data_IF_361872786686
#
_entry.id   IF_361872786686
#
_cell.length_a   1.000
_cell.length_b   1.000
_cell.length_c   1.000
_cell.angle_alpha   90.00
_cell.angle_beta   90.00
_cell.angle_gamma   90.00
#
_symmetry.space_group_name_H-M   'P 1'
#
loop_
_entity.id
_entity.type
_entity.pdbx_description
1 polymer ?
#
# COMPACT_ATOMS: atom_id res chain seq x y z
N UNK A 1 18.36 7.34 -7.41
CA UNK A 1 18.22 6.57 -6.82
C UNK A 1 17.49 5.83 -8.27
N UNK A 2 18.06 4.23 -7.98
CA UNK A 2 16.87 3.25 -9.64
C UNK A 2 16.33 2.38 -8.95
N UNK A 3 15.44 2.29 -10.01
CA UNK A 3 14.31 1.36 -9.53
C UNK A 3 14.41 -0.02 -10.68
N UNK A 4 13.82 -1.33 -10.37
CA UNK A 4 13.60 -2.23 -11.66
C UNK A 4 12.23 -1.92 -11.40
N UNK A 5 11.35 -2.58 -12.63
CA UNK A 5 9.86 -2.46 -12.73
C UNK A 5 9.65 -4.30 -13.49
N UNK A 6 8.93 -5.14 -13.24
CA UNK A 6 8.10 -5.91 -13.98
C UNK A 6 8.03 -5.50 -15.26
N UNK A 7 8.44 -6.49 -15.72
CA UNK A 7 7.82 -5.89 -17.99
C UNK A 7 6.88 -6.99 -18.17
N UNK A 8 6.17 -6.02 -19.30
CA UNK A 8 4.85 -7.02 -19.87
C UNK A 8 3.68 -6.82 -18.96
N UNK A 9 3.36 -6.34 -17.66
CA UNK A 9 2.30 -6.66 -16.84
C UNK A 9 1.33 -5.53 -17.33
N UNK A 10 0.25 -6.39 -17.48
CA UNK A 10 -1.08 -5.64 -17.79
C UNK A 10 -1.81 -5.58 -16.10
N UNK A 11 -2.16 -4.81 -16.12
CA UNK A 11 -3.02 -3.83 -14.78
C UNK A 11 -4.38 -3.47 -14.49
N UNK A 12 -5.71 -3.77 -14.13
CA UNK A 12 -6.40 -2.98 -13.82
C UNK A 12 -7.05 -2.99 -12.69
N UNK A 13 -7.39 -2.15 -11.74
CA UNK A 13 -8.10 -2.54 -10.69
C UNK A 13 -9.50 -2.34 -10.84
N UNK A 14 -10.26 -3.87 -10.23
CA UNK A 14 -11.27 -4.07 -10.34
C UNK A 14 -12.38 -3.73 -9.30
N UNK A 15 -11.65 -2.52 -8.39
CA UNK A 15 -12.64 -2.48 -6.98
C UNK A 15 -13.18 -4.03 -6.61
N UNK A 16 -12.57 -4.68 -6.44
CA UNK A 16 -12.81 -5.72 -5.84
C UNK A 16 -13.07 -6.02 -3.94
N UNK A 17 -12.32 -5.29 -3.20
CA UNK A 17 -11.87 -4.83 -2.20
C UNK A 17 -10.97 -6.39 -1.87
N UNK A 18 -10.90 -7.37 -2.79
CA UNK A 18 -9.67 -8.44 -2.07
C UNK A 18 -8.32 -7.73 -1.14
N UNK A 19 -7.79 -7.01 -1.83
CA UNK A 19 -6.39 -6.21 -1.04
C UNK A 19 -6.92 -5.33 0.21
N UNK A 20 -8.00 -5.40 1.08
CA UNK A 20 -8.83 -4.44 2.10
C UNK A 20 -8.68 -5.76 2.80
N UNK A 21 -8.43 -7.04 2.98
CA UNK A 21 -8.72 -7.83 4.36
C UNK A 21 -7.68 -9.38 3.41
N UNK A 22 -7.26 -10.02 4.85
CA UNK A 22 -6.86 -11.65 4.44
C UNK A 22 -7.73 -12.34 3.23
N UNK A 23 -7.17 -13.24 2.94
CA UNK A 23 -7.88 -14.47 1.84
C UNK A 23 -7.54 -15.64 2.86
N UNK A 24 -8.37 -16.98 1.96
CA UNK A 24 -7.94 -18.17 2.64
C UNK A 24 -6.67 -18.39 2.69
N UNK A 25 -5.68 -18.20 1.66
CA UNK A 25 -4.18 -18.48 1.76
C UNK A 25 -3.08 -16.95 1.87
N UNK A 26 -4.24 -15.97 2.46
CA UNK A 26 -2.74 -15.15 2.70
C UNK A 26 -3.23 -14.08 3.78
N UNK A 27 -2.69 -13.79 4.83
CA UNK A 27 -2.35 -12.76 5.95
C UNK A 27 -1.98 -11.34 5.30
N UNK A 28 -2.53 -10.57 4.96
CA UNK A 28 -2.14 -8.86 4.55
C UNK A 28 -1.96 -8.17 5.85
N UNK A 29 -0.40 -7.19 5.55
CA UNK A 29 -0.22 -6.52 6.40
C UNK A 29 -0.46 -5.31 5.97
N UNK A 30 -1.40 -4.09 6.17
CA UNK A 30 -1.02 -3.26 5.59
C UNK A 30 0.24 -2.24 6.37
N UNK A 31 1.27 -1.48 5.96
CA UNK A 31 2.10 -0.82 7.10
C UNK A 31 2.25 0.10 6.45
N UNK A 32 2.68 1.52 7.36
CA UNK A 32 2.06 3.06 7.19
C UNK A 32 2.99 3.20 7.82
N UNK A 33 3.93 4.72 6.88
CA UNK A 33 5.02 5.57 7.85
C UNK A 33 4.01 6.36 8.57
N UNK A 34 5.27 6.87 9.76
CA UNK A 34 4.52 7.71 10.82
C UNK A 34 3.78 8.84 10.22
N UNK A 35 3.85 9.41 9.07
CA UNK A 35 3.52 10.68 8.04
C UNK A 35 2.03 10.20 7.29
N UNK A 36 1.85 9.10 6.87
CA UNK A 36 0.53 8.64 6.53
C UNK A 36 -0.45 8.28 7.63
N UNK A 37 0.05 7.83 8.96
CA UNK A 37 -0.86 7.33 9.80
C UNK A 37 -1.64 8.89 10.21
N UNK A 38 -0.46 9.49 10.83
CA UNK A 38 -1.29 11.20 10.69
C UNK A 38 -2.11 11.63 10.12
N UNK A 39 -1.45 11.00 8.14
CA UNK A 39 -2.56 11.61 7.60
C UNK A 39 -4.39 11.67 7.67
N UNK A 40 -3.96 10.38 7.87
CA UNK A 40 -5.44 9.22 7.55
C UNK A 40 -6.11 9.97 8.97
N UNK A 41 -5.63 10.17 10.59
CA UNK A 41 -6.00 10.67 11.73
C UNK A 41 -6.57 11.74 11.37
N UNK A 42 -6.17 12.86 10.72
CA UNK A 42 -6.43 13.90 10.39
C UNK A 42 -7.68 14.24 9.42
N UNK A 43 -7.90 13.24 8.53
CA UNK A 43 -8.40 13.38 7.32
C UNK A 43 -10.02 12.48 7.61
N UNK A 44 -9.54 11.57 8.53
CA UNK A 44 -10.86 10.80 8.97
C UNK A 44 -11.36 10.93 10.07
N UNK A 45 -10.80 12.28 10.76
CA UNK A 45 -11.05 12.66 12.54
C UNK A 45 -11.45 11.22 12.78
N UNK A 46 -10.29 10.41 13.05
CA UNK A 46 -10.43 9.30 13.71
C UNK A 46 -9.18 9.19 14.54
N UNK A 47 -9.05 8.58 16.09
CA UNK A 47 -7.91 8.76 16.91
C UNK A 47 -7.02 7.80 16.07
N UNK A 48 -5.67 7.70 16.43
CA UNK A 48 -4.48 6.55 15.80
C UNK A 48 -4.72 5.41 16.11
N UNK A 49 -4.85 5.63 17.78
CA UNK A 49 -4.89 3.90 18.57
C UNK A 49 -6.32 3.05 17.90
N UNK A 50 -7.16 3.40 17.32
CA UNK A 50 -8.74 3.47 17.14
C UNK A 50 -8.42 2.15 15.83
N UNK A 51 -7.55 2.82 14.98
CA UNK A 51 -7.29 2.22 13.41
C UNK A 51 -6.24 1.46 13.50
N UNK A 52 -5.12 2.09 13.92
CA UNK A 52 -3.89 1.64 13.89
C UNK A 52 -2.86 1.32 14.88
N UNK A 53 -1.71 0.13 14.76
CA UNK A 53 -0.98 -0.41 16.06
C UNK A 53 0.58 -0.17 15.63
N UNK A 54 1.57 0.40 16.65
CA UNK A 54 2.64 0.26 16.89
C UNK A 54 3.49 -0.83 15.95
N UNK A 55 4.04 -0.84 15.23
CA UNK A 55 4.77 -2.11 14.51
C UNK A 55 6.37 -1.48 14.08
N UNK A 56 7.36 -2.35 14.62
CA UNK A 56 8.85 -1.81 15.00
C UNK A 56 9.78 -2.91 14.06
N UNK A 57 8.79 -3.84 13.21
CA UNK A 57 9.68 -4.29 12.54
C UNK A 57 10.24 -4.49 11.40
N UNK A 58 9.85 -2.87 10.99
CA UNK A 58 9.87 -2.69 9.40
C UNK A 58 9.95 -1.68 9.14
N UNK A 59 11.19 -0.74 9.55
CA UNK A 59 11.55 0.71 9.51
C UNK A 59 11.92 0.47 7.70
N UNK A 60 11.07 2.02 7.31
CA UNK A 60 10.25 3.28 7.75
C UNK A 60 8.64 2.81 8.21
N UNK A 61 8.65 1.83 8.00
CA UNK A 61 6.82 1.85 8.37
C UNK A 61 6.59 1.10 9.92
N UNK A 62 6.29 2.13 10.81
CA UNK A 62 6.03 2.14 12.26
C UNK A 62 4.86 1.74 12.60
N UNK A 63 3.86 1.86 11.94
CA UNK A 63 2.28 1.37 11.67
C UNK A 63 2.07 0.12 11.26
N UNK A 64 1.15 -0.39 11.42
CA UNK A 64 -0.22 -1.33 11.04
C UNK A 64 -1.24 -1.05 11.30
N UNK A 65 -1.60 -1.10 10.22
CA UNK A 65 -3.33 -1.23 10.24
C UNK A 65 -4.16 -2.28 10.89
N UNK A 66 -4.78 -1.70 11.46
CA UNK A 66 -6.00 -2.47 12.81
C UNK A 66 -6.86 -3.89 11.74
N UNK A 67 -7.36 -4.64 11.64
CA UNK A 67 -8.21 -5.42 11.22
C UNK A 67 -9.52 -5.62 12.04
N UNK A 68 -10.97 -6.01 11.50
CA UNK A 68 -11.99 -6.13 12.28
C UNK A 68 -11.67 -7.53 12.33
N UNK A 69 -12.54 -8.10 13.19
CA UNK A 69 -12.33 -9.64 13.71
C UNK A 69 -12.20 -11.00 12.58
N UNK A 70 -13.16 -10.21 11.00
CA UNK A 70 -13.00 -11.14 9.98
C UNK A 70 -11.62 -11.13 9.05
N UNK A 71 -10.92 -10.24 9.81
CA UNK A 71 -9.25 -9.99 8.99
C UNK A 71 -9.81 -8.92 7.67
N UNK A 72 -10.32 -8.50 8.13
CA UNK A 72 -10.67 -6.85 6.91
C UNK A 72 -10.17 -6.06 7.56
N UNK A 73 -9.87 -4.81 6.29
CA UNK A 73 -9.26 -3.64 6.97
C UNK A 73 -10.11 -2.57 7.45
N UNK A 74 -9.77 -1.92 8.56
CA UNK A 74 -10.35 -1.58 9.83
C UNK A 74 -11.16 -0.18 8.58
N UNK A 75 -10.87 0.21 7.54
CA UNK A 75 -11.76 1.55 6.85
C UNK A 75 -12.30 0.56 5.33
N UNK A 76 -12.57 -0.50 5.83
CA UNK A 76 -13.25 -1.25 4.72
C UNK A 76 -14.97 -1.30 5.19
N UNK A 77 -15.95 -0.69 4.30
CA UNK A 77 -16.80 -0.23 3.66
C UNK A 77 -18.11 -0.82 3.05
N UNK A 78 -18.76 -1.73 2.55
CA UNK A 78 -19.35 -2.39 1.28
C UNK A 78 -18.52 -2.39 0.52
N UNK A 79 -17.46 -2.80 0.42
CA UNK A 79 -16.55 -3.44 -0.70
C UNK A 79 -16.39 -2.27 -1.28
N UNK A 80 -16.21 -0.95 -0.50
CA UNK A 80 -15.53 0.21 -0.57
C UNK A 80 -14.40 0.52 0.28
N UNK A 81 -12.95 1.35 0.49
CA UNK A 81 -12.89 1.76 1.23
C UNK A 81 -13.01 3.41 1.71
N UNK A 82 -13.34 3.67 2.98
CA UNK A 82 -14.17 4.62 3.18
C UNK A 82 -12.42 6.07 3.27
N UNK A 83 -11.70 5.74 3.11
CA UNK A 83 -10.47 6.57 2.89
C UNK A 83 -10.01 6.44 1.73
N UNK A 84 -10.63 6.35 0.81
CA UNK A 84 -10.31 5.82 -0.27
C UNK A 84 -8.60 7.00 -0.82
N UNK A 85 -9.24 8.43 -0.95
CA UNK A 85 -8.30 9.31 -0.98
C UNK A 85 -6.89 9.48 -0.33
N UNK A 86 -7.34 9.27 0.79
CA UNK A 86 -5.65 9.29 1.72
C UNK A 86 -5.11 7.81 1.73
N UNK A 87 -5.55 7.05 0.64
CA UNK A 87 -4.72 5.70 1.26
C UNK A 87 -3.06 5.62 1.60
N UNK A 88 -2.91 4.37 2.07
CA UNK A 88 -1.44 4.69 2.30
C UNK A 88 -0.52 4.23 0.90
N UNK A 89 0.40 4.27 0.91
CA UNK A 89 1.13 4.02 -0.22
C UNK A 89 1.27 2.56 -0.43
N UNK A 90 0.74 1.91 0.43
CA UNK A 90 0.99 0.19 0.48
C UNK A 90 -0.24 -0.17 -0.22
N UNK A 91 -1.21 0.79 0.01
CA UNK A 91 -2.80 0.22 -0.51
C UNK A 91 -2.68 0.95 -1.76
N UNK A 92 -2.15 1.97 -2.06
CA UNK A 92 -2.32 2.47 -3.66
C UNK A 92 -1.68 1.81 -4.60
N UNK A 93 -0.50 1.26 -4.13
CA UNK A 93 0.47 0.05 -4.67
C UNK A 93 0.28 -1.11 -5.12
N UNK A 94 -0.63 -1.85 -4.60
CA UNK A 94 -1.23 -3.16 -4.34
C UNK A 94 -2.04 -2.91 -6.18
N UNK A 95 -1.63 -4.14 -6.62
CA UNK A 95 -1.14 -5.34 -6.72
C UNK A 95 0.73 -5.31 -6.26
N UNK A 96 1.33 -4.19 -6.59
CA UNK A 96 2.87 -4.07 -6.75
C UNK A 96 3.41 -4.28 -5.35
N UNK A 97 4.84 -4.70 -4.87
CA UNK A 97 5.28 -4.74 -3.51
C UNK A 97 6.56 -4.24 -4.13
N UNK A 98 7.05 -2.85 -3.51
CA UNK A 98 8.49 -2.25 -3.56
C UNK A 98 9.76 -2.82 -2.24
N UNK A 99 10.27 -3.34 -2.88
CA UNK A 99 11.09 -4.20 -1.82
C UNK A 99 12.62 -2.96 -2.46
N UNK A 100 13.40 -2.81 -1.00
CA UNK A 100 14.42 -1.99 -0.65
C UNK A 100 16.15 -3.02 -0.86
N UNK A 101 16.61 -3.27 -2.12
CA UNK A 101 17.41 -3.87 -1.95
C UNK A 101 18.80 -3.44 -1.52
N UNK A 102 19.79 -3.95 -0.96
CA UNK A 102 21.40 -3.32 -1.00
C UNK A 102 21.62 -2.03 -1.90
N UNK A 103 22.18 -0.90 -1.37
CA UNK A 103 22.43 -0.04 -1.94
C UNK A 103 21.56 0.96 -2.85
N UNK A 104 20.35 1.33 -1.94
CA UNK A 104 19.16 1.80 -1.86
C UNK A 104 18.38 1.93 -3.68
N UNK A 105 18.64 0.77 -4.07
CA UNK A 105 17.88 0.12 -5.65
C UNK A 105 16.56 -0.73 -4.82
N UNK A 106 15.72 -0.29 -5.76
CA UNK A 106 14.80 -0.31 -5.24
C UNK A 106 13.99 -1.49 -6.37
N UNK A 107 13.18 -2.66 -6.30
CA UNK A 107 12.32 -3.29 -7.19
C UNK A 107 10.66 -3.55 -6.93
N UNK A 108 10.66 -3.31 -7.67
CA UNK A 108 8.92 -3.61 -7.95
C UNK A 108 8.25 -4.88 -8.29
N UNK A 109 7.86 -5.90 -7.73
CA UNK A 109 7.21 -6.87 -7.66
C UNK A 109 5.59 -6.90 -7.84
N UNK A 110 5.16 -7.95 -8.05
CA UNK A 110 3.40 -8.01 -7.74
C UNK A 110 2.90 -9.58 -7.67
N UNK A 111 1.85 -9.53 -6.66
CA UNK A 111 0.97 -10.51 -6.79
C UNK A 111 0.18 -11.35 -8.10
N UNK A 112 -0.12 -12.29 -8.16
CA UNK A 112 -0.63 -12.96 -9.00
C UNK A 112 -1.98 -13.35 -8.31
N UNK A 113 -1.98 -13.05 -7.48
CA UNK A 113 -3.62 -13.38 -6.58
C UNK A 113 -4.67 -12.24 -6.94
N UNK A 114 -4.44 -10.76 -7.26
CA UNK A 114 -5.04 -9.57 -7.59
C UNK A 114 -5.22 -10.28 -8.99
N UNK A 115 -7.10 -10.16 -9.39
CA UNK A 115 -7.55 -10.64 -10.15
C UNK A 115 -7.60 -9.83 -11.58
N UNK A 116 -7.51 -8.65 -11.44
CA UNK A 116 -6.70 -6.73 -12.10
C UNK A 116 -5.39 -7.46 -12.67
N UNK A 117 -4.62 -8.42 -12.30
CA UNK A 117 -3.34 -8.70 -13.09
C UNK A 117 -4.00 -9.51 -14.48
N UNK A 118 -3.04 -8.99 -16.04
CA UNK A 118 -3.50 -9.50 -16.67
C UNK A 118 -4.53 -8.91 -18.00
N UNK A 119 -5.02 -7.68 -17.65
CA UNK A 119 -6.35 -7.27 -17.75
C UNK A 119 -5.88 -5.91 -18.44
N UNK A 120 -6.82 -5.73 -19.55
CA UNK A 120 -6.30 -4.43 -20.00
C UNK A 120 -4.84 -3.76 -20.52
N UNK A 121 -4.75 -3.30 -20.05
CA UNK A 121 -3.49 -2.45 -20.30
C UNK A 121 -2.58 -3.04 -20.08
N UNK A 122 -1.65 -2.75 -21.23
CA UNK A 122 0.03 -2.80 -20.54
C UNK A 122 0.27 -1.44 -19.69
N UNK A 123 1.11 -2.02 -18.67
CA UNK A 123 1.74 -0.95 -17.44
C UNK A 123 2.88 -0.17 -18.04
N UNK A 124 3.42 1.08 -18.52
CA UNK A 124 4.72 1.38 -18.87
C UNK A 124 5.89 1.88 -17.88
N UNK A 125 6.87 2.02 -17.81
CA UNK A 125 8.09 2.49 -17.02
C UNK A 125 7.36 3.68 -16.22
N UNK A 126 6.38 4.72 -16.91
CA UNK A 126 6.06 6.35 -16.87
C UNK A 126 4.99 5.89 -15.58
N UNK A 127 3.97 4.21 -15.66
CA UNK A 127 3.70 4.31 -14.16
C UNK A 127 4.19 3.83 -13.09
N UNK A 128 5.33 2.92 -13.07
CA UNK A 128 5.93 2.86 -11.55
C UNK A 128 6.93 3.54 -11.62
N UNK A 129 7.28 4.69 -12.57
CA UNK A 129 7.45 6.09 -12.10
C UNK A 129 6.83 6.86 -11.44
N UNK A 130 5.55 6.79 -11.11
CA UNK A 130 4.68 7.68 -10.93
C UNK A 130 4.27 6.69 -9.23
N UNK A 131 4.20 5.50 -9.73
CA UNK A 131 4.17 5.08 -7.64
C UNK A 131 5.64 5.59 -6.96
N UNK A 132 6.71 4.86 -7.86
CA UNK A 132 8.42 4.94 -7.18
C UNK A 132 8.29 6.64 -6.55
N UNK A 133 7.94 7.83 -7.44
CA UNK A 133 7.31 9.01 -6.88
C UNK A 133 6.86 9.48 -5.82
N UNK A 134 5.74 9.01 -6.01
CA UNK A 134 4.75 9.00 -4.48
C UNK A 134 5.35 8.47 -2.96
N UNK A 135 6.06 7.13 -3.49
CA UNK A 135 6.84 6.52 -2.24
C UNK A 135 7.99 7.40 -1.20
N UNK A 136 8.84 8.17 -2.69
CA UNK A 136 10.16 8.70 -2.52
C UNK A 136 9.91 10.11 -1.77
N UNK A 137 8.43 10.74 -1.98
CA UNK A 137 7.78 12.00 -1.55
C UNK A 137 7.64 11.71 -0.33
N UNK A 138 6.72 10.69 0.06
CA UNK A 138 6.30 10.10 1.68
C UNK A 138 7.52 9.65 1.92
N UNK A 139 8.40 8.97 1.84
CA UNK A 139 9.81 8.77 2.60
C UNK A 139 10.62 9.60 3.02
N UNK A 140 10.55 10.89 2.30
CA UNK A 140 11.53 12.44 2.80
C UNK A 140 10.47 13.07 3.43
N UNK A 141 9.24 12.93 3.38
CA UNK A 141 8.53 13.63 4.44
C UNK A 141 8.46 13.08 5.72
N UNK A 142 8.42 11.81 5.76
CA UNK A 142 8.52 10.65 6.78
C UNK A 142 9.81 10.80 7.48
N UNK A 143 11.09 11.23 7.04
CA UNK A 143 12.62 11.35 7.92
C UNK A 143 12.54 12.66 8.42
N UNK A 144 11.68 13.93 7.79
CA UNK A 144 11.61 15.36 8.60
C UNK A 144 10.52 15.60 9.53
N UNK A 145 9.74 14.77 9.68
CA UNK A 145 8.43 14.84 10.70
C UNK A 145 9.10 14.39 12.30
#
# INVERSE_FOLDING_TARGET
>A
MRFEYPKNVRFECKRCALCCGDTETRNRSILMMQIEAHRIMKKALIDLDEFAEKFESSEPYIYRMRKTEKGQCFFLQDKSCSIYQVRPVICRFYPFQLENTRDDRYVFSYTKECPGIGEKSLLTKHFFQELFSEFMEVLKKNRRS
#
